data_IF_219328449733
#
_entry.id   IF_219328449733
#
_cell.length_a   1.000
_cell.length_b   1.000
_cell.length_c   1.000
_cell.angle_alpha   90.00
_cell.angle_beta   90.00
_cell.angle_gamma   90.00
#
_symmetry.space_group_name_H-M   'P 1'
#
loop_
_entity.id
_entity.type
_entity.pdbx_description
1 polymer ?
#
# COMPACT_ATOMS: atom_id res chain seq x y z
N UNK A 1 -6.88 21.66 8.00
CA UNK A 1 -7.37 20.79 8.89
C UNK A 1 -8.87 20.76 8.82
N UNK A 2 -9.78 22.06 9.25
CA UNK A 2 -10.82 22.39 9.51
C UNK A 2 -11.71 21.59 8.55
N UNK A 3 -11.31 21.98 7.21
CA UNK A 3 -11.98 21.76 5.66
C UNK A 3 -12.47 19.80 5.30
N UNK A 4 -11.03 19.51 5.96
CA UNK A 4 -11.43 18.07 5.89
C UNK A 4 -12.31 17.35 6.56
N UNK A 5 -12.26 17.47 8.22
CA UNK A 5 -13.37 16.98 8.84
C UNK A 5 -14.68 17.81 8.26
N UNK A 6 -14.94 18.78 8.44
CA UNK A 6 -16.27 19.60 7.60
C UNK A 6 -16.88 18.12 7.01
N UNK A 7 -16.10 18.17 5.72
CA UNK A 7 -15.81 17.49 4.45
C UNK A 7 -16.50 16.09 4.87
N UNK A 8 -15.58 15.53 5.95
CA UNK A 8 -16.12 14.19 6.18
C UNK A 8 -17.28 14.05 6.62
N UNK A 9 -17.66 14.98 7.86
CA UNK A 9 -18.68 15.17 8.51
C UNK A 9 -20.04 15.25 7.51
N UNK A 10 -20.19 15.82 6.28
CA UNK A 10 -21.27 16.00 5.60
C UNK A 10 -21.32 15.08 4.78
N UNK A 11 -20.82 14.48 4.41
CA UNK A 11 -20.17 12.95 3.60
C UNK A 11 -21.22 12.13 3.48
N UNK A 12 -22.05 11.49 2.96
CA UNK A 12 -22.85 10.61 2.97
C UNK A 12 -22.24 9.34 2.65
N UNK A 13 -20.72 9.71 2.09
CA UNK A 13 -20.51 8.65 1.99
C UNK A 13 -18.41 8.63 2.35
N UNK A 14 -17.92 7.33 3.09
CA UNK A 14 -16.23 7.31 3.64
C UNK A 14 -15.98 7.99 2.82
N UNK A 15 -14.65 9.42 3.65
CA UNK A 15 -13.88 9.60 3.10
C UNK A 15 -12.86 9.06 3.53
N UNK A 16 -11.44 9.41 2.68
CA UNK A 16 -10.22 7.84 2.27
C UNK A 16 -9.20 9.61 2.83
N UNK A 17 -8.24 9.63 3.33
CA UNK A 17 -6.80 10.51 3.09
C UNK A 17 -5.74 9.53 2.74
N UNK A 18 -4.82 10.21 1.61
CA UNK A 18 -4.08 9.36 0.38
C UNK A 18 -3.11 9.78 0.85
N UNK A 19 -2.77 10.93 -0.22
CA UNK A 19 -1.33 11.73 -0.14
C UNK A 19 -0.89 12.37 0.97
N UNK A 20 -1.79 12.73 1.86
CA UNK A 20 -1.45 13.15 3.19
C UNK A 20 -0.97 12.41 4.30
N UNK A 21 -0.73 10.75 4.16
CA UNK A 21 -0.17 9.83 4.94
C UNK A 21 1.11 9.25 4.89
N UNK A 22 2.14 9.94 5.83
CA UNK A 22 3.66 10.03 5.36
C UNK A 22 4.14 9.31 6.69
N UNK A 23 3.65 9.42 7.65
CA UNK A 23 3.97 8.87 9.17
C UNK A 23 2.96 8.18 10.25
N UNK A 24 3.52 7.30 11.02
CA UNK A 24 2.31 7.36 12.36
C UNK A 24 2.05 8.49 13.29
N UNK A 25 2.37 9.54 12.62
CA UNK A 25 1.95 10.67 13.30
C UNK A 25 0.45 11.25 12.89
N UNK A 26 0.75 11.07 11.14
CA UNK A 26 -0.26 11.67 10.55
C UNK A 26 -1.24 10.52 10.89
N UNK A 27 -1.46 9.24 10.65
CA UNK A 27 -2.16 8.24 11.29
C UNK A 27 -3.12 8.57 12.71
N UNK A 28 -1.96 9.18 13.87
CA UNK A 28 -2.64 9.27 15.15
C UNK A 28 -3.45 10.94 14.50
N UNK A 29 -3.23 11.81 13.87
CA UNK A 29 -3.64 13.28 13.81
C UNK A 29 -5.04 13.07 12.98
N UNK A 30 -5.43 12.06 11.81
CA UNK A 30 -5.99 11.63 11.45
C UNK A 30 -7.20 11.11 12.74
N UNK A 31 -6.51 10.11 12.88
CA UNK A 31 -8.01 8.88 13.73
C UNK A 31 -7.97 9.84 14.99
N UNK A 32 -7.20 10.48 15.64
CA UNK A 32 -8.16 11.72 17.27
C UNK A 32 -8.64 12.42 16.41
N UNK A 33 -8.97 13.00 15.45
CA UNK A 33 -8.99 14.27 15.12
C UNK A 33 -10.14 13.97 13.81
N UNK A 34 -10.59 12.96 13.86
CA UNK A 34 -11.43 12.19 12.76
C UNK A 34 -11.89 12.93 11.94
N UNK A 35 -10.56 13.06 10.87
CA UNK A 35 -10.27 14.07 9.82
C UNK A 35 -10.78 13.13 8.45
N UNK A 36 -10.54 12.14 8.31
CA UNK A 36 -11.46 11.29 7.36
C UNK A 36 -11.66 9.72 7.55
N UNK A 37 -12.68 9.24 7.23
CA UNK A 37 -13.27 7.86 7.41
C UNK A 37 -12.33 6.76 7.58
N UNK A 38 -10.91 6.95 6.53
CA UNK A 38 -10.12 6.08 6.58
C UNK A 38 -9.10 6.25 6.04
N UNK A 39 -7.96 5.51 5.66
CA UNK A 39 -6.77 6.14 5.32
C UNK A 39 -6.07 4.94 3.75
N UNK A 40 -5.22 5.38 2.80
CA UNK A 40 -4.69 5.14 2.17
C UNK A 40 -2.96 4.96 2.55
N UNK A 41 -2.67 3.16 2.61
CA UNK A 41 -1.02 3.45 3.48
C UNK A 41 -0.89 3.03 2.18
N UNK A 42 0.57 3.53 1.65
CA UNK A 42 1.79 3.05 0.70
C UNK A 42 3.08 3.05 1.45
N UNK A 43 3.78 1.56 0.91
CA UNK A 43 5.09 1.46 1.59
C UNK A 43 6.36 2.72 1.02
N UNK A 44 6.31 3.02 -0.05
CA UNK A 44 7.34 4.15 -0.69
C UNK A 44 6.88 5.25 0.14
N UNK A 45 6.09 5.74 0.40
CA UNK A 45 5.66 6.64 1.31
C UNK A 45 5.87 6.81 3.11
N UNK A 46 5.44 5.68 3.36
CA UNK A 46 5.66 5.00 4.71
C UNK A 46 7.77 5.02 5.15
N UNK A 47 8.09 4.55 3.97
CA UNK A 47 9.95 4.31 4.69
C UNK A 47 9.61 2.50 4.77
N UNK A 48 8.59 2.13 3.94
CA UNK A 48 9.03 0.14 3.96
C UNK A 48 7.92 0.04 4.54
N UNK A 49 7.71 -1.76 4.37
CA UNK A 49 7.12 -2.65 5.00
C UNK A 49 6.31 -2.80 6.38
N UNK A 50 7.36 -2.76 7.04
CA UNK A 50 7.47 -2.52 8.71
C UNK A 50 7.21 -1.28 9.10
N UNK A 51 6.88 -0.24 8.62
CA UNK A 51 6.77 1.32 9.10
C UNK A 51 5.27 1.17 8.64
N UNK A 52 4.50 0.55 7.26
CA UNK A 52 3.45 0.48 6.78
C UNK A 52 2.79 -0.83 7.59
N UNK A 53 2.84 -1.52 8.37
CA UNK A 53 2.44 -2.33 8.49
C UNK A 53 1.90 -1.63 10.35
N UNK A 54 3.17 -0.86 11.02
CA UNK A 54 2.63 -0.30 12.48
C UNK A 54 1.53 0.97 11.84
N UNK A 55 1.85 1.75 10.92
CA UNK A 55 0.30 2.41 10.46
C UNK A 55 -0.40 1.67 10.01
N UNK A 56 -0.81 0.38 9.99
CA UNK A 56 -2.25 -0.40 9.70
C UNK A 56 -2.46 -0.45 11.26
N UNK A 57 -1.84 -1.18 11.32
CA UNK A 57 -1.95 -1.51 13.28
C UNK A 57 -2.27 -0.19 14.19
N UNK A 58 -1.81 1.05 14.49
CA UNK A 58 -2.12 1.75 14.83
C UNK A 58 -3.70 2.31 14.02
N UNK A 59 -3.54 2.66 12.74
CA UNK A 59 -4.86 2.74 12.04
C UNK A 59 -6.19 2.12 13.09
N UNK A 60 -5.95 0.38 13.07
CA UNK A 60 -6.37 -0.66 13.34
C UNK A 60 -7.11 0.10 15.40
N UNK A 61 -6.34 0.27 15.95
CA UNK A 61 -6.47 0.99 17.33
C UNK A 61 -7.55 2.31 17.51
N UNK A 62 -7.14 3.26 16.08
CA UNK A 62 -8.14 4.27 16.24
C UNK A 62 -9.36 3.98 15.42
N UNK A 63 -10.01 2.92 15.29
CA UNK A 63 -11.26 2.41 14.47
C UNK A 63 -11.25 2.95 12.76
N UNK A 64 -9.96 3.74 12.09
CA UNK A 64 -9.93 3.88 10.80
C UNK A 64 -10.25 2.81 9.92
N UNK A 65 -10.50 2.94 8.63
CA UNK A 65 -10.74 1.75 8.11
C UNK A 65 -9.53 2.12 6.94
N UNK A 66 -8.82 0.76 6.29
CA UNK A 66 -7.86 0.90 5.70
C UNK A 66 -7.97 -0.16 4.55
N UNK A 67 -7.24 1.03 3.40
CA UNK A 67 -6.78 1.18 2.02
C UNK A 67 -5.32 0.36 1.67
N UNK A 68 -4.60 -0.47 1.04
CA UNK A 68 -3.53 -0.65 0.63
C UNK A 68 -2.74 -0.60 -0.33
N UNK A 69 -2.11 0.60 -0.93
CA UNK A 69 -2.01 0.91 -2.00
C UNK A 69 -0.59 0.83 -2.84
N UNK A 70 -0.08 0.33 -3.90
CA UNK A 70 1.27 0.75 -5.09
C UNK A 70 1.04 1.87 -5.68
N UNK A 71 2.05 2.68 -5.81
CA UNK A 71 1.80 3.72 -6.33
C UNK A 71 1.99 3.12 -8.16
N UNK A 72 1.28 4.02 -9.03
CA UNK A 72 1.34 3.84 -10.40
C UNK A 72 2.48 2.77 -11.01
N UNK A 73 2.38 2.10 -11.80
CA UNK A 73 2.89 0.66 -12.03
C UNK A 73 4.54 0.05 -11.39
N UNK A 74 4.29 0.48 -10.47
CA UNK A 74 5.33 -0.49 -9.38
C UNK A 74 5.38 -1.95 -9.54
N UNK A 75 6.84 -2.22 -9.73
CA UNK A 75 7.22 -3.83 -9.75
C UNK A 75 6.39 -4.94 -9.04
N UNK A 76 6.37 -6.11 -9.27
CA UNK A 76 5.79 -6.72 -8.68
C UNK A 76 6.66 -7.26 -7.17
N UNK A 77 7.99 -6.83 -7.29
CA UNK A 77 8.61 -6.68 -5.68
C UNK A 77 7.72 -6.13 -4.82
N UNK A 78 7.11 -4.78 -5.28
CA UNK A 78 6.97 -3.58 -4.16
C UNK A 78 4.69 -4.26 -4.07
N UNK A 79 4.37 -4.56 -5.31
CA UNK A 79 3.16 -5.23 -5.12
C UNK A 79 3.53 -6.65 -4.08
N UNK A 80 4.21 -7.54 -4.19
CA UNK A 80 4.51 -8.56 -3.19
C UNK A 80 4.66 -8.35 -1.74
N UNK A 81 5.32 -7.00 -1.36
CA UNK A 81 5.60 -6.43 -0.11
C UNK A 81 4.40 -5.67 0.52
N UNK A 82 3.54 -5.28 -0.30
CA UNK A 82 2.28 -4.50 0.42
C UNK A 82 1.44 -5.59 0.52
N UNK A 83 1.35 -6.52 -0.14
CA UNK A 83 0.47 -7.23 -0.16
C UNK A 83 0.59 -8.61 0.72
N UNK A 84 1.79 -8.52 1.12
CA UNK A 84 2.25 -9.42 2.67
C UNK A 84 1.97 -8.38 3.91
N UNK A 85 2.12 -7.20 3.63
CA UNK A 85 1.56 -6.20 4.73
C UNK A 85 0.35 -6.44 5.31
N UNK A 86 -0.53 -5.99 3.98
CA UNK A 86 -1.78 -7.03 4.01
C UNK A 86 -2.69 -7.56 4.55
N UNK A 87 -1.75 -8.71 4.63
CA UNK A 87 -2.15 -9.82 5.79
C UNK A 87 -1.73 -10.20 6.75
N UNK A 88 -0.72 -8.97 6.98
CA UNK A 88 -0.20 -9.13 8.28
C UNK A 88 -1.29 -8.00 9.46
N UNK A 89 -1.79 -7.15 8.76
CA UNK A 89 -2.51 -5.87 9.42
C UNK A 89 -3.82 -6.41 10.02
N UNK A 90 -4.36 -6.54 10.95
CA UNK A 90 -5.52 -6.95 11.72
C UNK A 90 -6.70 -7.07 11.08
N UNK A 91 -6.83 -5.90 10.17
CA UNK A 91 -7.67 -5.53 9.37
C UNK A 91 -7.78 -4.53 8.57
N UNK A 92 -8.10 -5.34 6.73
CA UNK A 92 -7.12 -4.14 6.10
C UNK A 92 -8.76 -4.40 5.64
N UNK A 93 -10.24 -3.74 5.04
CA UNK A 93 -11.25 -3.41 5.15
C UNK A 93 -11.79 -2.90 4.23
N UNK A 94 -10.76 -1.99 3.38
CA UNK A 94 -11.14 -1.20 2.04
C UNK A 94 -10.13 -1.73 1.11
N UNK A 95 -9.66 -2.76 0.61
CA UNK A 95 -8.76 -4.14 -0.11
C UNK A 95 -7.76 -3.79 -0.39
N UNK A 96 -6.91 -4.11 -1.33
CA UNK A 96 -5.84 -3.82 -1.69
C UNK A 96 -6.04 -3.24 -2.98
N UNK A 97 -4.89 -2.18 -3.42
CA UNK A 97 -4.82 -1.71 -4.37
C UNK A 97 -3.16 -2.15 -5.27
N UNK A 98 -3.10 -2.75 -6.15
CA UNK A 98 -1.63 -3.05 -6.87
C UNK A 98 -1.89 -2.86 -8.36
N UNK A 99 -0.61 -2.39 -9.06
CA UNK A 99 -0.40 -1.80 -10.34
C UNK A 99 0.52 -2.42 -11.03
N UNK A 100 1.22 -3.58 -11.08
CA UNK A 100 2.07 -4.04 -11.76
C UNK A 100 1.25 -4.93 -12.71
N UNK A 101 0.74 -4.57 -13.12
CA UNK A 101 -0.20 -5.10 -14.16
C UNK A 101 0.12 -4.35 -15.51
N UNK A 102 -0.01 -2.63 -14.99
CA UNK A 102 0.37 -2.15 -15.64
C UNK A 102 2.18 -1.58 -16.54
N UNK A 103 2.68 -2.46 -16.06
CA UNK A 103 4.00 -2.20 -16.58
C UNK A 103 4.32 -3.30 -17.77
N UNK A 104 4.79 -2.92 -19.00
CA UNK A 104 4.97 -3.95 -20.19
C UNK A 104 5.91 -4.64 -19.81
N UNK A 105 7.15 -4.55 -18.84
CA UNK A 105 8.03 -5.44 -18.80
C UNK A 105 8.33 -5.54 -16.96
N UNK A 106 8.27 -6.07 -15.94
CA UNK A 106 8.45 -6.33 -14.68
C UNK A 106 9.62 -7.39 -14.24
N UNK A 107 10.54 -6.57 -14.15
CA UNK A 107 12.12 -7.05 -13.92
C UNK A 107 12.62 -7.71 -12.50
N UNK A 108 11.06 -8.98 -12.60
CA UNK A 108 11.07 -9.92 -12.07
C UNK A 108 10.85 -12.01 -12.37
N UNK A 109 11.52 -12.56 -11.36
CA UNK A 109 11.44 -14.24 -12.32
C UNK A 109 9.63 -14.71 -11.77
N UNK A 110 8.92 -13.63 -11.40
CA UNK A 110 7.67 -13.95 -10.78
C UNK A 110 7.24 -12.70 -10.72
N UNK A 111 5.96 -12.99 -12.02
CA UNK A 111 5.30 -11.72 -11.67
C UNK A 111 3.99 -11.92 -10.76
N UNK A 112 3.22 -11.17 -9.89
CA UNK A 112 2.29 -11.13 -9.45
C UNK A 112 1.32 -10.88 -9.63
N UNK A 113 0.52 -11.95 -10.14
CA UNK A 113 -1.32 -12.28 -10.94
C UNK A 113 -2.07 -11.65 -9.89
N UNK A 114 -3.16 -11.73 -10.26
CA UNK A 114 -4.57 -11.46 -9.59
C UNK A 114 -5.42 -12.07 -10.56
N UNK A 115 -6.01 -13.01 -9.41
CA UNK A 115 -6.87 -14.05 -10.41
C UNK A 115 -8.32 -14.07 -9.62
N UNK A 116 -9.34 -13.12 -10.37
CA UNK A 116 -10.91 -13.50 -9.56
C UNK A 116 -10.88 -12.60 -8.60
N UNK A 117 -10.19 -11.20 -9.26
CA UNK A 117 -10.25 -10.23 -7.86
C UNK A 117 -9.47 -10.41 -6.61
N UNK A 118 -8.36 -11.53 -6.75
CA UNK A 118 -7.54 -12.30 -5.67
C UNK A 118 -6.47 -12.95 -5.65
N UNK A 119 -5.25 -12.20 -4.58
CA UNK A 119 -3.80 -12.46 -4.66
C UNK A 119 -3.52 -13.89 -3.91
N UNK A 120 -3.27 -14.41 -4.47
CA UNK A 120 -2.88 -16.28 -3.95
C UNK A 120 -1.33 -16.29 -3.98
N UNK A 121 -1.19 -15.96 -2.54
CA UNK A 121 0.59 -16.11 -1.89
C UNK A 121 0.73 -18.10 -1.66
N UNK A 122 1.53 -18.34 -2.70
CA UNK A 122 2.18 -20.18 -2.35
C UNK A 122 3.15 -19.20 -1.06
N UNK A 123 3.52 -20.64 -0.54
CA UNK A 123 3.86 -20.81 0.79
C UNK A 123 5.40 -20.81 0.66
N UNK A 124 6.09 -19.42 0.48
CA UNK A 124 7.50 -19.22 0.15
C UNK A 124 7.72 -18.38 1.08
N UNK A 125 9.58 -18.61 0.87
CA UNK A 125 10.31 -17.79 2.33
C UNK A 125 10.14 -16.49 1.35
N UNK A 126 10.46 -15.42 2.04
CA UNK A 126 10.46 -14.32 1.56
C UNK A 126 9.63 -13.35 0.83
N UNK A 127 9.63 -12.29 -0.24
CA UNK A 127 8.40 -11.74 -0.78
C UNK A 127 7.62 -12.81 -1.73
N UNK A 128 8.29 -14.38 -2.25
CA UNK A 128 7.85 -14.83 -3.36
C UNK A 128 7.77 -14.89 -4.62
N UNK A 129 9.08 -13.53 -4.51
CA UNK A 129 9.77 -12.97 -6.30
C UNK A 129 10.93 -13.25 -5.62
N UNK A 130 11.71 -13.07 -6.92
CA UNK A 130 13.22 -12.86 -6.98
C UNK A 130 13.39 -11.42 -8.12
N UNK A 131 14.72 -10.38 -8.01
CA UNK A 131 14.89 -9.75 -9.00
C UNK A 131 15.17 -10.29 -10.06
N UNK A 132 15.03 -10.47 -11.26
CA UNK A 132 15.58 -11.12 -12.55
C UNK A 132 17.00 -10.17 -13.09
N UNK A 133 17.93 -10.08 -12.98
CA UNK A 133 19.23 -9.58 -13.12
C UNK A 133 19.40 -8.68 -14.46
N UNK A 134 18.68 -10.25 -15.54
CA UNK A 134 18.80 -10.05 -16.75
C UNK A 134 17.98 -8.77 -17.30
N UNK A 135 16.57 -8.86 -16.98
CA UNK A 135 15.44 -8.22 -17.11
C UNK A 135 15.84 -6.57 -16.42
N UNK A 136 16.20 -6.69 -15.23
CA UNK A 136 16.60 -5.24 -14.78
C UNK A 136 17.73 -4.49 -15.04
N UNK A 137 19.08 -5.19 -15.69
CA UNK A 137 19.57 -4.67 -16.28
C UNK A 137 19.51 -3.93 -17.54
N UNK A 138 18.28 -3.69 -18.28
CA UNK A 138 17.53 -3.05 -18.88
C UNK A 138 17.25 -1.50 -18.74
N UNK A 139 16.98 -1.42 -17.56
CA UNK A 139 16.73 -0.36 -16.95
C UNK A 139 17.99 1.00 -15.98
N UNK A 140 19.10 0.20 -16.01
CA UNK A 140 19.91 0.63 -15.65
C UNK A 140 20.53 1.57 -16.63
N UNK A 141 20.54 2.81 -16.11
CA UNK A 141 20.79 4.37 -16.91
C UNK A 141 22.53 3.72 -16.92
N UNK A 142 23.10 3.69 -17.73
CA UNK A 142 24.42 3.61 -17.96
C UNK A 142 24.96 5.46 -17.47
N UNK A 143 25.69 5.80 -16.32
CA UNK A 143 26.46 6.88 -16.05
C UNK A 143 27.50 7.29 -17.09
N UNK A 144 27.00 8.43 -17.72
CA UNK A 144 28.20 8.63 -18.85
C UNK A 144 28.91 9.63 -18.25
#
# INVERSE_FOLDING_TARGET
>A
MYKRQEITALSSVPTCSDEGVHSINDVIEIGENSITSGLSLKTIKLGGAYEAYKCGEKANELGLNINLSGKVAETSIASFAISHVAQAITQANWDLSITNQYLVEDPVTKNLKISNGQINFENTVGLGTELDISKASKFIQQSS
#
